data_IF_687492695388
#
_entry.id   IF_687492695388
#
_cell.length_a   1.000
_cell.length_b   1.000
_cell.length_c   1.000
_cell.angle_alpha   90.00
_cell.angle_beta   90.00
_cell.angle_gamma   90.00
#
_symmetry.space_group_name_H-M   'P 1'
#
loop_
_entity.id
_entity.type
_entity.pdbx_description
1 polymer ?
#
# COMPACT_ATOMS: atom_id res chain seq x y z
N UNK A 1 12.79 7.04 69.41
CA UNK A 1 11.77 8.13 69.66
C UNK A 1 12.38 9.03 68.06
N UNK A 2 10.90 9.23 67.26
CA UNK A 2 11.42 9.71 66.44
C UNK A 2 12.49 10.30 65.10
N UNK A 3 12.00 9.43 63.76
CA UNK A 3 11.21 9.47 63.04
C UNK A 3 11.22 11.20 62.24
N UNK A 4 11.90 10.78 60.94
CA UNK A 4 11.05 11.51 59.93
C UNK A 4 11.16 10.96 58.17
N UNK A 5 10.29 9.97 58.11
CA UNK A 5 10.03 10.05 56.88
C UNK A 5 9.92 11.20 55.91
N UNK A 6 10.29 11.30 54.33
CA UNK A 6 10.07 12.42 53.38
C UNK A 6 10.10 11.54 52.23
N UNK A 7 8.80 10.92 51.71
CA UNK A 7 8.24 10.98 50.43
C UNK A 7 7.21 11.88 49.94
N UNK A 8 7.64 12.74 48.75
CA UNK A 8 6.01 12.62 47.57
C UNK A 8 6.94 12.06 46.35
N UNK A 9 6.04 11.10 45.47
CA UNK A 9 4.87 11.11 45.37
C UNK A 9 4.17 12.03 44.91
N UNK A 10 4.20 12.10 42.77
CA UNK A 10 3.62 13.02 41.61
C UNK A 10 4.39 11.93 40.89
N UNK A 11 4.04 10.65 40.39
CA UNK A 11 2.61 10.78 39.82
C UNK A 11 1.90 12.29 38.27
N UNK A 12 1.90 11.33 37.15
CA UNK A 12 0.81 11.80 36.47
C UNK A 12 0.77 13.73 36.17
N UNK A 13 1.11 14.14 34.84
CA UNK A 13 0.70 15.03 34.55
C UNK A 13 0.11 14.96 32.47
N UNK A 14 -0.97 14.38 32.30
CA UNK A 14 -1.65 14.17 31.31
C UNK A 14 -2.13 15.73 30.80
N UNK A 15 -2.97 15.83 29.66
CA UNK A 15 -3.75 17.13 29.40
C UNK A 15 -3.22 18.63 29.64
N UNK A 16 -3.14 19.44 28.54
CA UNK A 16 -3.62 19.63 27.25
C UNK A 16 -3.96 20.81 26.94
N UNK A 17 -2.98 21.53 25.77
CA UNK A 17 -3.47 22.89 25.26
C UNK A 17 -2.59 22.89 23.84
N UNK A 18 -3.27 23.39 22.61
CA UNK A 18 -4.56 24.17 22.21
C UNK A 18 -4.54 23.03 20.71
N UNK A 19 -5.87 23.08 20.49
CA UNK A 19 -6.48 23.60 18.81
C UNK A 19 -6.04 24.57 18.51
N UNK A 20 -5.37 24.71 17.65
CA UNK A 20 -5.15 26.09 16.86
C UNK A 20 -5.72 25.31 15.22
N UNK A 21 -7.21 25.63 14.91
CA UNK A 21 -7.37 25.33 13.96
C UNK A 21 -6.42 26.20 12.59
N UNK A 22 -6.09 25.40 11.41
CA UNK A 22 -6.01 26.13 9.88
C UNK A 22 -6.66 24.65 9.33
N UNK A 23 -8.14 25.34 9.18
CA UNK A 23 -8.79 24.84 7.63
C UNK A 23 -8.48 25.40 6.55
N UNK A 24 -7.35 25.25 6.31
CA UNK A 24 -7.57 25.62 5.03
C UNK A 24 -8.06 24.55 3.82
N UNK A 25 -9.18 24.78 3.70
CA UNK A 25 -10.09 24.33 2.76
C UNK A 25 -9.35 24.41 1.48
N UNK A 26 -8.41 22.97 1.13
CA UNK A 26 -7.73 23.26 -0.28
C UNK A 26 -9.15 22.58 -0.99
N UNK A 27 -9.56 23.01 -1.84
CA UNK A 27 -10.50 22.99 -2.73
C UNK A 27 -9.24 22.58 -4.09
N UNK A 28 -9.14 20.96 -3.64
CA UNK A 28 -8.06 20.23 -5.02
C UNK A 28 -9.70 20.25 -5.80
N UNK A 29 -10.05 21.03 -6.84
CA UNK A 29 -10.40 20.78 -8.36
C UNK A 29 -9.15 20.52 -8.82
N UNK A 30 -9.15 18.61 -9.31
CA UNK A 30 -8.38 18.43 -10.39
C UNK A 30 -6.83 19.21 -10.85
N UNK A 31 -5.92 19.60 -9.25
CA UNK A 31 -4.88 19.34 -9.93
C UNK A 31 -4.21 17.75 -10.14
N UNK A 32 -4.36 18.07 -11.99
CA UNK A 32 -3.23 16.85 -12.46
C UNK A 32 -1.58 17.19 -11.58
N UNK A 33 -1.15 15.92 -11.16
CA UNK A 33 0.22 16.02 -10.88
C UNK A 33 0.71 16.67 -12.05
N UNK A 34 1.44 18.25 -11.49
CA UNK A 34 1.38 19.03 -12.30
C UNK A 34 3.05 18.96 -12.65
N UNK A 35 3.44 18.20 -13.80
CA UNK A 35 4.85 18.07 -14.77
C UNK A 35 5.21 16.93 -13.82
N UNK A 36 4.34 15.17 -13.88
CA UNK A 36 5.19 14.24 -14.53
C UNK A 36 6.33 14.49 -15.81
N UNK A 37 7.45 14.14 -15.26
CA UNK A 37 8.71 14.52 -16.54
C UNK A 37 7.78 14.04 -17.60
N UNK A 38 8.16 14.73 -18.83
CA UNK A 38 7.37 13.49 -19.92
C UNK A 38 8.82 12.62 -20.22
N UNK A 39 9.71 12.17 -19.44
CA UNK A 39 10.71 11.22 -19.70
C UNK A 39 9.95 9.42 -19.21
N UNK A 40 8.36 9.71 -18.67
CA UNK A 40 7.85 8.51 -18.12
C UNK A 40 6.81 8.04 -19.23
N UNK A 41 6.52 6.88 -19.02
CA UNK A 41 5.35 6.42 -19.74
C UNK A 41 4.19 6.26 -18.61
N UNK A 42 2.91 7.32 -19.63
CA UNK A 42 1.70 7.04 -18.84
C UNK A 42 1.31 5.99 -18.86
N UNK A 43 0.11 5.56 -17.42
CA UNK A 43 -0.22 3.83 -16.86
C UNK A 43 -1.97 4.74 -16.77
N UNK A 44 -3.08 4.17 -17.44
CA UNK A 44 -4.09 4.03 -17.46
C UNK A 44 -4.65 4.07 -16.36
N UNK A 45 -5.52 4.85 -15.83
CA UNK A 45 -6.12 4.91 -14.95
C UNK A 45 -7.23 3.50 -14.38
N UNK A 46 -7.12 3.07 -13.35
CA UNK A 46 -7.88 1.88 -12.72
C UNK A 46 -9.10 2.59 -11.60
N UNK A 47 -10.35 1.85 -12.44
CA UNK A 47 -11.32 1.92 -11.14
C UNK A 47 -11.09 1.17 -9.79
N UNK A 48 -11.91 1.83 -8.93
CA UNK A 48 -11.78 0.94 -7.83
C UNK A 48 -12.82 -0.04 -7.29
N UNK A 49 -13.76 -0.40 -8.44
CA UNK A 49 -14.01 -1.75 -8.40
C UNK A 49 -13.40 -2.68 -9.16
N UNK A 50 -12.34 -2.60 -10.39
CA UNK A 50 -11.35 -2.94 -11.44
C UNK A 50 -10.14 -3.47 -9.86
N UNK A 51 -9.63 -2.49 -9.31
CA UNK A 51 -8.91 -2.48 -8.09
C UNK A 51 -9.35 -4.07 -7.70
N UNK A 52 -10.31 -3.68 -6.74
CA UNK A 52 -10.89 -5.56 -5.99
C UNK A 52 -10.68 -6.26 -7.16
N UNK A 53 -10.65 -6.62 -7.96
CA UNK A 53 -10.25 -7.40 -8.95
C UNK A 53 -8.72 -7.76 -9.38
N UNK A 54 -8.52 -6.95 -9.92
CA UNK A 54 -6.93 -7.02 -10.22
C UNK A 54 -5.81 -7.53 -9.13
N UNK A 55 -6.76 -6.84 -7.74
CA UNK A 55 -5.63 -7.32 -6.95
C UNK A 55 -6.04 -9.10 -6.54
N UNK A 56 -7.08 -9.82 -6.54
CA UNK A 56 -6.79 -11.16 -6.68
C UNK A 56 -6.29 -11.62 -7.79
N UNK A 57 -6.43 -11.41 -9.24
CA UNK A 57 -4.97 -11.87 -9.90
C UNK A 57 -3.60 -11.72 -10.31
N UNK A 58 -3.40 -10.53 -9.37
CA UNK A 58 -1.85 -9.52 -9.61
C UNK A 58 -0.65 -10.64 -9.77
N UNK A 59 -0.59 -11.33 -8.49
CA UNK A 59 0.55 -12.49 -8.63
C UNK A 59 0.52 -13.25 -9.92
N UNK A 60 -0.40 -14.33 -10.44
CA UNK A 60 -0.66 -14.43 -11.80
C UNK A 60 -0.36 -13.99 -12.90
N UNK A 61 -0.74 -12.37 -12.91
CA UNK A 61 -0.42 -11.76 -13.73
C UNK A 61 1.10 -11.48 -13.72
N UNK A 62 1.84 -10.96 -12.87
CA UNK A 62 3.15 -10.63 -12.13
C UNK A 62 3.84 -12.20 -12.78
N UNK A 63 3.78 -13.01 -11.91
CA UNK A 63 4.32 -14.53 -12.77
C UNK A 63 4.48 -14.79 -14.07
N UNK A 64 3.06 -14.70 -14.88
CA UNK A 64 3.07 -14.66 -16.20
C UNK A 64 4.41 -13.62 -16.66
N UNK A 65 4.38 -12.44 -16.22
CA UNK A 65 5.06 -11.27 -16.81
C UNK A 65 6.59 -11.55 -16.69
N UNK A 66 7.13 -11.91 -15.60
CA UNK A 66 8.34 -12.36 -14.34
C UNK A 66 8.96 -13.48 -15.88
N UNK A 67 8.39 -14.40 -16.64
CA UNK A 67 8.35 -15.51 -17.58
C UNK A 67 8.52 -15.14 -18.92
N UNK A 68 8.03 -13.88 -19.61
CA UNK A 68 7.90 -13.41 -20.64
C UNK A 68 9.47 -13.24 -20.88
N UNK A 69 9.95 -13.78 -22.67
CA UNK A 69 11.23 -12.94 -23.04
C UNK A 69 11.66 -12.42 -24.02
N UNK A 70 10.11 -12.19 -24.84
CA UNK A 70 10.17 -11.40 -25.89
C UNK A 70 9.75 -10.03 -25.59
N UNK A 71 10.17 -9.44 -24.47
CA UNK A 71 9.90 -8.03 -24.17
C UNK A 71 10.52 -6.75 -24.59
N UNK A 72 9.46 -5.39 -24.47
CA UNK A 72 10.47 -4.83 -24.93
C UNK A 72 10.66 -3.94 -23.99
N UNK A 73 11.21 -2.46 -24.25
CA UNK A 73 11.58 -1.25 -23.05
C UNK A 73 10.25 -0.97 -22.61
N UNK A 74 9.27 -0.61 -23.54
CA UNK A 74 8.45 0.06 -22.76
C UNK A 74 7.66 -1.47 -21.74
N UNK A 75 7.54 -2.23 -22.02
CA UNK A 75 6.90 -3.40 -21.61
C UNK A 75 7.74 -3.57 -20.10
N UNK A 76 9.05 -3.60 -20.04
CA UNK A 76 9.97 -3.89 -19.09
C UNK A 76 9.61 -2.26 -17.92
N UNK A 77 9.53 -1.26 -17.94
CA UNK A 77 9.47 0.31 -17.57
C UNK A 77 8.50 -0.35 -17.22
N UNK A 78 6.94 -0.64 -17.53
CA UNK A 78 5.75 -0.71 -16.92
C UNK A 78 5.65 -2.12 -15.78
N UNK A 79 6.18 -2.86 -16.38
CA UNK A 79 6.45 -4.11 -14.97
C UNK A 79 7.75 -3.49 -13.66
N UNK A 80 8.07 -2.55 -14.40
CA UNK A 80 9.05 -2.49 -13.18
C UNK A 80 8.47 -1.16 -12.80
N UNK A 81 7.80 -0.93 -12.58
CA UNK A 81 6.75 0.42 -12.21
C UNK A 81 6.16 -0.27 -11.36
N UNK A 82 5.62 -1.04 -11.85
CA UNK A 82 4.36 -2.17 -10.88
C UNK A 82 5.04 -2.77 -9.58
N UNK A 83 5.99 -3.71 -10.13
CA UNK A 83 6.60 -3.89 -8.89
C UNK A 83 7.42 -3.09 -7.65
N UNK A 84 7.72 -1.90 -8.46
CA UNK A 84 8.93 -0.64 -7.67
C UNK A 84 7.09 -0.04 -6.66
N UNK A 85 6.31 0.23 -7.04
CA UNK A 85 5.15 0.61 -6.84
C UNK A 85 4.63 0.31 -6.22
N UNK A 86 4.11 -0.97 -6.48
CA UNK A 86 4.31 -2.61 -4.75
C UNK A 86 4.28 -2.45 -3.81
N UNK A 87 5.88 -1.99 -3.71
CA UNK A 87 7.03 -1.99 -3.16
C UNK A 87 6.76 -0.89 -1.91
N UNK A 88 6.84 0.20 -2.44
CA UNK A 88 6.16 1.51 -2.22
C UNK A 88 5.11 1.35 -1.11
N UNK A 89 4.47 1.34 -1.57
CA UNK A 89 3.04 0.24 -1.00
C UNK A 89 2.52 -0.33 0.06
N UNK A 90 3.90 -1.04 0.68
CA UNK A 90 4.08 -1.90 1.65
C UNK A 90 3.35 -3.30 1.20
N UNK A 91 4.21 -3.91 0.26
CA UNK A 91 3.71 -5.05 -0.67
C UNK A 91 2.27 -5.33 -0.62
N UNK A 92 1.38 -4.49 -0.66
CA UNK A 92 -0.33 -4.31 -0.35
C UNK A 92 -1.05 -4.72 0.69
N UNK A 93 0.54 -4.78 2.37
CA UNK A 93 0.05 -5.92 2.92
C UNK A 93 -0.76 -4.64 4.14
N UNK A 94 -0.74 -3.28 3.64
CA UNK A 94 -1.78 -2.54 4.61
C UNK A 94 -3.31 -2.60 4.72
N UNK A 95 -4.18 -3.51 5.93
CA UNK A 95 -5.11 -3.41 5.42
C UNK A 95 -5.89 -2.21 4.89
N UNK A 96 -6.70 -2.42 4.28
CA UNK A 96 -8.07 -1.32 3.78
C UNK A 96 -7.71 -0.65 2.50
N UNK A 97 -6.12 -0.96 2.30
CA UNK A 97 -5.46 -0.31 1.02
C UNK A 97 -6.79 -0.55 -0.55
N UNK A 98 -6.58 -1.72 -0.60
CA UNK A 98 -7.82 -1.83 -1.78
C UNK A 98 -8.88 -1.64 -1.40
N UNK A 99 -9.85 -2.23 -0.40
CA UNK A 99 -11.21 -2.23 0.16
C UNK A 99 -11.83 -1.28 1.12
N UNK A 100 -10.90 0.11 0.66
CA UNK A 100 -11.37 1.34 1.84
C UNK A 100 -10.89 2.41 1.09
N UNK A 101 -11.47 3.07 0.80
CA UNK A 101 -11.45 4.38 -0.13
C UNK A 101 -10.22 5.73 0.58
N UNK A 102 -10.78 5.27 2.04
CA UNK A 102 -10.62 6.47 3.40
C UNK A 102 -9.04 5.76 3.77
N UNK A 103 -8.55 4.59 3.35
CA UNK A 103 -7.49 4.30 3.49
C UNK A 103 -6.20 5.25 2.98
N UNK A 104 -5.51 5.41 4.03
CA UNK A 104 -4.19 6.31 3.55
C UNK A 104 -3.33 5.76 2.40
N UNK A 105 -3.11 4.09 2.13
CA UNK A 105 -2.80 3.38 0.97
C UNK A 105 -3.42 3.15 -0.28
N UNK A 106 -4.64 4.09 -0.16
CA UNK A 106 -5.78 3.82 -1.33
C UNK A 106 -4.79 3.97 -2.77
N UNK A 107 -4.68 5.19 -2.73
CA UNK A 107 -4.25 5.98 -4.05
C UNK A 107 -2.99 5.20 -4.75
N UNK A 108 -2.23 4.92 -3.33
CA UNK A 108 -0.50 4.08 -3.62
C UNK A 108 -1.79 2.49 -4.44
N UNK A 109 -2.12 2.10 -3.98
CA UNK A 109 -2.59 1.32 -4.34
C UNK A 109 -3.01 1.22 -5.79
N UNK A 110 -3.84 2.03 -6.09
CA UNK A 110 -4.08 2.35 -7.28
C UNK A 110 -3.24 2.69 -8.65
N UNK A 111 -1.97 3.25 -8.17
CA UNK A 111 -1.49 3.45 -8.86
C UNK A 111 -0.33 2.04 -8.83
N UNK A 112 -0.25 0.83 -8.65
CA UNK A 112 0.42 -0.71 -8.63
C UNK A 112 -0.61 -1.16 -9.28
N UNK A 113 -1.98 -1.61 -9.08
CA UNK A 113 -2.76 -2.42 -9.54
C UNK A 113 -3.02 -1.86 -10.84
N UNK A 114 -3.45 -0.32 -11.30
CA UNK A 114 -3.20 -0.16 -12.54
C UNK A 114 -1.96 -0.01 -13.69
N UNK A 115 -1.19 -0.74 -13.10
CA UNK A 115 0.18 -0.86 -13.53
C UNK A 115 0.04 -2.03 -13.71
N UNK A 116 -0.11 -2.87 -12.80
CA UNK A 116 -0.34 -4.53 -12.97
C UNK A 116 -1.55 -4.64 -13.95
N UNK A 117 -2.58 -4.00 -14.24
CA UNK A 117 -3.17 -4.03 -15.45
C UNK A 117 -2.78 -3.85 -16.45
N UNK A 118 -2.09 -2.55 -16.71
CA UNK A 118 -1.40 -2.07 -18.09
C UNK A 118 -0.38 -3.11 -18.59
N UNK A 119 0.30 -4.04 -17.51
CA UNK A 119 1.15 -5.66 -17.91
C UNK A 119 0.41 -6.39 -18.48
N UNK A 120 -0.53 -6.59 -17.89
CA UNK A 120 -2.11 -7.58 -18.18
C UNK A 120 -1.85 -7.24 -19.85
N UNK A 121 -2.85 -6.04 -20.03
CA UNK A 121 -3.05 -6.00 -21.51
C UNK A 121 -2.07 -5.47 -22.49
N UNK A 122 -0.44 -5.44 -22.11
CA UNK A 122 0.82 -5.04 -23.08
C UNK A 122 0.50 -6.96 -23.02
N UNK A 123 1.00 -7.92 -22.42
CA UNK A 123 1.17 -9.34 -22.24
C UNK A 123 0.03 -9.60 -23.37
N UNK A 124 -1.55 -9.48 -23.46
CA UNK A 124 -2.45 -9.91 -24.58
C UNK A 124 -1.70 -9.38 -25.99
N UNK A 125 -0.94 -8.66 -26.34
CA UNK A 125 -0.53 -8.09 -27.87
C UNK A 125 0.79 -8.61 -27.76
N UNK A 126 1.26 -9.52 -26.91
CA UNK A 126 2.63 -10.32 -27.29
C UNK A 126 2.02 -11.99 -27.21
N UNK A 127 2.90 -12.39 -28.73
CA UNK A 127 2.34 -13.63 -29.27
C UNK A 127 2.87 -14.97 -28.64
N UNK A 128 3.43 -15.06 -27.54
CA UNK A 128 3.46 -16.09 -26.46
C UNK A 128 2.57 -16.00 -25.19
N UNK A 129 2.17 -14.91 -24.80
CA UNK A 129 1.96 -14.73 -23.34
C UNK A 129 0.00 -14.73 -23.58
N UNK A 130 0.23 -13.70 -24.97
CA UNK A 130 -0.89 -13.37 -25.42
C UNK A 130 -2.53 -14.51 -25.34
N UNK A 131 -2.55 -15.75 -25.28
CA UNK A 131 -3.31 -16.69 -24.59
C UNK A 131 -3.46 -16.83 -22.99
N UNK A 132 -2.28 -17.13 -22.54
CA UNK A 132 -2.24 -16.91 -20.93
C UNK A 132 -2.88 -16.08 -20.44
N UNK A 133 -3.04 -14.61 -21.36
CA UNK A 133 -3.09 -13.37 -20.83
C UNK A 133 -4.65 -13.08 -21.01
N UNK A 134 -5.27 -13.50 -21.68
CA UNK A 134 -6.31 -13.72 -22.48
C UNK A 134 -7.36 -14.56 -21.74
N UNK A 135 -7.14 -15.70 -21.29
CA UNK A 135 -7.47 -16.28 -20.01
C UNK A 135 -7.81 -15.37 -18.51
N UNK A 136 -6.73 -15.04 -18.38
CA UNK A 136 -6.83 -13.49 -17.05
C UNK A 136 -7.67 -12.74 -17.27
N UNK A 137 -8.00 -11.91 -18.21
CA UNK A 137 -8.49 -10.96 -18.82
C UNK A 137 -10.10 -11.32 -18.72
N UNK A 138 -10.39 -12.94 -19.30
CA UNK A 138 -11.67 -13.15 -19.23
C UNK A 138 -11.88 -13.82 -18.30
N UNK A 139 -11.23 -14.15 -17.23
CA UNK A 139 -11.47 -13.89 -15.87
C UNK A 139 -11.61 -13.03 -15.09
N UNK A 140 -11.22 -11.96 -15.00
CA UNK A 140 -11.46 -10.68 -14.75
C UNK A 140 -12.64 -9.78 -14.67
N UNK A 141 -13.02 -10.54 -16.14
CA UNK A 141 -14.23 -9.39 -17.15
C UNK A 141 -15.33 -10.45 -16.24
N UNK A 142 -15.35 -11.80 -15.97
CA UNK A 142 -16.71 -12.44 -15.59
C UNK A 142 -16.67 -12.06 -14.08
N UNK A 143 -15.49 -12.24 -13.29
CA UNK A 143 -15.28 -11.60 -12.05
C UNK A 143 -15.90 -10.14 -11.67
N UNK A 144 -15.66 -9.04 -12.82
CA UNK A 144 -16.24 -7.68 -12.58
C UNK A 144 -17.41 -7.93 -12.51
N UNK A 145 -18.01 -8.86 -14.06
CA UNK A 145 -19.33 -8.74 -13.84
C UNK A 145 -20.50 -9.57 -12.94
N UNK A 146 -19.83 -10.47 -12.33
CA UNK A 146 -20.37 -11.47 -11.47
C UNK A 146 -20.58 -10.54 -10.13
N UNK A 147 -19.52 -9.70 -10.17
CA UNK A 147 -19.60 -9.22 -8.39
C UNK A 147 -20.30 -7.64 -8.92
N UNK A 148 -20.54 -7.37 -10.16
CA UNK A 148 -21.35 -5.94 -10.07
C UNK A 148 -20.73 -4.54 -9.96
N UNK A 149 -19.00 -4.76 -10.17
CA UNK A 149 -18.06 -3.72 -9.72
C UNK A 149 -18.15 -2.68 -10.71
N UNK A 150 -18.53 -3.04 -11.96
CA UNK A 150 -18.18 -1.89 -12.94
C UNK A 150 -18.25 -0.53 -13.03
N UNK A 151 -19.25 0.26 -12.19
CA UNK A 151 -19.70 1.06 -11.71
C UNK A 151 -18.66 1.63 -10.47
N UNK A 152 -18.37 1.12 -9.58
CA UNK A 152 -17.95 1.20 -8.65
C UNK A 152 -16.31 2.31 -8.38
N UNK A 153 -16.00 3.04 -7.84
CA UNK A 153 -15.55 4.38 -8.40
C UNK A 153 -15.23 5.18 -6.94
N UNK A 154 -14.13 5.56 -7.17
CA UNK A 154 -13.65 6.38 -5.92
C UNK A 154 -13.11 7.84 -6.34
N UNK A 155 -12.17 8.70 -5.34
CA UNK A 155 -11.36 9.95 -5.97
C UNK A 155 -10.42 9.64 -6.62
N UNK A 156 -10.30 8.50 -6.49
CA UNK A 156 -8.41 8.13 -7.56
C UNK A 156 -8.88 6.90 -8.66
N UNK A 157 -10.05 7.11 -9.15
CA UNK A 157 -10.36 6.03 -10.73
C UNK A 157 -10.54 6.58 -11.82
N UNK A 158 -10.24 7.93 -11.90
CA UNK A 158 -9.97 9.36 -12.58
C UNK A 158 -8.93 9.70 -12.65
N UNK A 159 -7.75 9.04 -11.52
CA UNK A 159 -6.45 9.39 -11.84
C UNK A 159 -5.38 8.43 -12.84
N UNK A 160 -4.71 9.28 -13.82
CA UNK A 160 -3.36 8.54 -14.54
C UNK A 160 -2.52 8.70 -13.64
N UNK A 161 -1.57 7.67 -13.67
CA UNK A 161 -0.13 7.35 -13.42
C UNK A 161 1.14 7.55 -14.13
N UNK A 162 2.22 7.98 -13.97
CA UNK A 162 3.51 7.99 -14.86
C UNK A 162 4.63 7.57 -14.46
N UNK A 163 5.08 6.37 -14.88
CA UNK A 163 6.12 5.27 -14.43
C UNK A 163 7.56 6.28 -13.58
N UNK A 164 7.57 8.07 -13.83
CA UNK A 164 8.25 8.58 -13.67
C UNK A 164 8.01 8.86 -12.17
N UNK A 165 6.71 8.99 -11.70
CA UNK A 165 6.40 9.43 -10.55
C UNK A 165 6.57 8.26 -9.16
N UNK A 166 6.80 8.20 -8.20
CA UNK A 166 6.11 7.25 -7.11
C UNK A 166 5.04 7.74 -5.98
N UNK A 167 4.51 6.71 -6.64
CA UNK A 167 3.02 7.52 -5.29
C UNK A 167 2.86 7.21 -3.97
N UNK A 168 3.23 7.74 -3.27
CA UNK A 168 3.66 7.23 -1.73
C UNK A 168 2.35 7.30 -0.99
N UNK A 169 2.11 6.32 0.31
CA UNK A 169 1.40 5.95 1.17
C UNK A 169 1.26 7.76 2.08
N UNK A 170 -0.26 8.07 2.17
CA UNK A 170 -0.38 8.96 2.71
C UNK A 170 -0.27 8.92 4.05
N UNK A 171 1.71 8.47 4.88
CA UNK A 171 1.64 8.42 6.02
C UNK A 171 1.07 9.24 7.45
N UNK A 172 1.12 10.74 7.17
CA UNK A 172 0.42 11.76 8.08
C UNK A 172 -1.14 11.36 8.60
N UNK A 173 -1.93 10.42 7.53
CA UNK A 173 -3.21 10.05 7.53
C UNK A 173 -3.30 8.88 8.49
N UNK A 174 -1.87 7.93 8.52
CA UNK A 174 -1.92 6.83 8.75
C UNK A 174 -2.58 6.61 10.56
N UNK A 175 -2.20 7.77 11.49
CA UNK A 175 -2.27 7.86 13.09
C UNK A 175 -4.35 7.78 12.66
N UNK A 176 -4.93 8.35 12.09
CA UNK A 176 -6.49 8.60 12.03
C UNK A 176 -7.10 7.40 11.49
N UNK A 177 -6.35 6.47 10.63
CA UNK A 177 -6.68 5.25 9.92
C UNK A 177 -6.96 4.28 11.11
N UNK A 178 -7.80 3.71 11.46
CA UNK A 178 -8.17 2.67 12.55
C UNK A 178 -6.99 1.61 12.26
N UNK A 179 -7.52 0.99 11.38
CA UNK A 179 -7.10 -0.08 10.52
C UNK A 179 -5.55 -0.17 10.41
N UNK A 180 -5.34 0.69 9.73
CA UNK A 180 -3.48 0.50 9.71
C UNK A 180 -2.54 0.82 11.57
N UNK A 181 -3.39 2.01 11.80
CA UNK A 181 -3.06 1.77 13.24
C UNK A 181 -2.99 0.36 14.26
N UNK A 182 -4.21 -0.41 14.38
CA UNK A 182 -4.03 -1.14 14.76
C UNK A 182 -2.86 -2.37 14.15
N UNK A 183 -2.78 -2.68 12.65
CA UNK A 183 -2.19 -3.07 12.37
C UNK A 183 -0.85 -2.80 12.77
N UNK A 184 -0.04 -1.81 12.22
CA UNK A 184 1.23 -1.40 12.78
C UNK A 184 1.49 -1.26 13.96
N UNK A 185 0.42 -1.06 15.02
CA UNK A 185 0.85 -0.83 16.86
C UNK A 185 0.82 -2.69 16.76
N UNK A 186 0.10 -3.66 16.63
CA UNK A 186 0.33 -5.08 16.56
C UNK A 186 1.72 -5.59 15.78
N UNK A 187 1.73 -4.53 14.32
CA UNK A 187 2.99 -5.97 14.51
C UNK A 187 4.28 -5.13 15.65
N UNK A 188 4.49 -4.15 15.89
CA UNK A 188 4.88 -3.32 17.34
C UNK A 188 5.23 -3.57 18.02
N UNK A 189 4.21 -4.28 18.72
CA UNK A 189 4.01 -5.34 19.88
C UNK A 189 4.60 -6.56 19.72
N UNK A 190 4.30 -7.61 18.33
CA UNK A 190 4.94 -8.50 17.68
C UNK A 190 6.53 -8.70 18.14
N UNK A 191 6.76 -7.32 17.26
CA UNK A 191 8.75 -7.14 17.41
C UNK A 191 9.19 -7.08 19.19
N UNK A 192 8.35 -6.08 19.86
CA UNK A 192 8.66 -6.23 21.11
C UNK A 192 8.95 -7.14 22.17
N UNK A 193 7.63 -8.42 21.94
CA UNK A 193 8.16 -9.74 22.73
C UNK A 193 8.85 -10.43 22.16
N UNK A 194 8.95 -10.36 20.43
CA UNK A 194 9.74 -11.15 20.32
C UNK A 194 11.33 -10.71 20.88
N UNK A 195 11.77 -9.61 20.85
CA UNK A 195 12.53 -8.72 21.07
C UNK A 195 13.24 -9.14 22.71
N UNK A 196 11.87 -9.38 23.76
CA UNK A 196 12.16 -9.34 24.79
C UNK A 196 12.53 -10.74 25.21
N UNK A 197 11.65 -11.82 24.38
CA UNK A 197 12.10 -13.06 24.48
C UNK A 197 13.27 -13.31 24.16
N UNK A 198 13.68 -12.74 23.06
CA UNK A 198 14.86 -13.39 22.63
C UNK A 198 16.10 -13.06 23.44
N UNK A 199 16.03 -11.56 24.29
CA UNK A 199 16.61 -10.86 25.49
C UNK A 199 16.34 -11.97 26.18
N UNK A 200 15.74 -12.85 26.73
CA UNK A 200 15.47 -13.60 28.00
C UNK A 200 16.16 -14.72 27.71
N UNK A 201 15.85 -15.46 26.33
CA UNK A 201 16.95 -16.89 26.33
C UNK A 201 18.06 -16.69 25.60
N UNK A 202 18.99 -15.02 25.63
CA UNK A 202 20.14 -15.05 25.31
C UNK A 202 20.82 -14.49 26.93
N UNK A 203 20.21 -14.38 27.55
CA UNK A 203 21.33 -14.18 29.26
C UNK A 203 21.38 -15.34 29.54
N UNK A 204 23.24 -15.07 29.41
CA UNK A 204 23.54 -16.26 30.62
C UNK A 204 23.38 -16.72 31.76
N UNK A 205 22.74 -17.53 31.84
CA UNK A 205 22.83 -18.21 33.48
C UNK A 205 24.66 -17.50 33.84
N UNK A 206 24.56 -16.59 34.96
CA UNK A 206 25.48 -15.85 35.62
C UNK A 206 25.87 -17.00 36.23
N UNK A 207 26.93 -17.70 36.18
CA UNK A 207 27.59 -18.60 36.84
C UNK A 207 27.51 -18.62 38.29
N UNK A 208 26.46 -19.62 38.83
CA UNK A 208 26.80 -20.38 40.11
C UNK A 208 27.93 -20.54 40.38
N UNK A 209 29.02 -19.51 40.79
CA UNK A 209 30.09 -19.96 41.65
C UNK A 209 30.12 -19.70 43.24
N UNK A 210 30.51 -21.23 43.73
CA UNK A 210 30.61 -21.27 45.32
C UNK A 210 31.41 -20.38 45.99
#
# INVERSE_FOLDING_TARGET
>A
MKSSRTIPLLSTAFVGVAFSCVVAGNAFAHSRSGGGSHAGLDIPEISHGEMAVISDYRSGIIDLASQAVDTNERFRRVLNYAEIQYSYCLWGRMPGSVTDEESPFNQCAHAYLAATKAVLFSMREMPRESAAAGEIISAVDADMVRRGLALVTCRFSGEAFNTADVVKPHWSKVPLHPASMASLTGLAALFGVGFYALRRLLRPEAQSSE
#
